data_IF_771662905585
#
_entry.id   IF_771662905585
#
_cell.length_a   1.000
_cell.length_b   1.000
_cell.length_c   1.000
_cell.angle_alpha   90.00
_cell.angle_beta   90.00
_cell.angle_gamma   90.00
#
_symmetry.space_group_name_H-M   'P 1'
#
loop_
_entity.id
_entity.type
_entity.pdbx_description
1 polymer ?
#
# COMPACT_ATOMS: atom_id res chain seq x y z
N UNK A 1 11.67 16.65 -3.91
CA UNK A 1 11.17 15.22 -4.40
C UNK A 1 10.59 14.55 -3.28
N UNK A 2 9.09 14.37 -2.82
CA UNK A 2 8.04 14.05 -1.88
C UNK A 2 7.69 12.37 -2.46
N UNK A 3 8.45 11.45 -1.61
CA UNK A 3 7.14 9.96 -2.26
C UNK A 3 6.35 9.54 -0.93
N UNK A 4 5.25 9.15 -1.04
CA UNK A 4 4.34 8.71 -0.62
C UNK A 4 4.42 7.08 -0.62
N UNK A 5 5.17 6.31 0.17
CA UNK A 5 4.70 4.62 0.13
C UNK A 5 3.57 3.95 0.90
N UNK A 6 2.88 3.77 0.48
CA UNK A 6 2.07 2.73 0.77
C UNK A 6 2.04 1.05 1.24
N UNK A 7 1.71 0.58 2.31
CA UNK A 7 1.89 -0.66 2.53
C UNK A 7 0.56 -1.69 3.46
N UNK A 8 -0.16 -2.05 2.81
CA UNK A 8 -1.19 -2.78 3.69
C UNK A 8 -0.86 -3.41 4.81
N UNK A 9 -1.97 -3.71 5.85
CA UNK A 9 -2.40 -4.47 7.24
C UNK A 9 -1.82 -5.76 6.57
N UNK A 10 -2.44 -6.82 7.54
CA UNK A 10 -2.06 -8.36 7.51
C UNK A 10 -3.96 -8.54 7.20
N UNK A 11 -4.25 -9.60 6.50
CA UNK A 11 -5.04 -10.27 6.28
C UNK A 11 -5.24 -11.70 5.50
N UNK A 12 -6.52 -11.90 5.74
CA UNK A 12 -6.85 -13.45 5.72
C UNK A 12 -5.80 -14.40 7.11
N UNK A 13 -5.82 -14.38 7.97
CA UNK A 13 -5.56 -14.58 9.11
C UNK A 13 -3.28 -14.81 8.90
N UNK A 14 -3.80 -13.99 8.11
CA UNK A 14 -1.82 -13.63 8.48
C UNK A 14 -1.30 -12.97 9.60
N UNK A 15 -0.33 -13.20 10.06
CA UNK A 15 0.15 -12.57 11.57
C UNK A 15 0.58 -11.16 10.55
N UNK A 16 1.31 -11.21 9.24
CA UNK A 16 2.28 -10.29 8.99
C UNK A 16 1.70 -9.88 7.53
N UNK A 17 2.19 -8.82 7.00
CA UNK A 17 2.31 -8.23 5.32
C UNK A 17 3.34 -8.17 4.97
N UNK A 18 4.36 -8.73 3.90
CA UNK A 18 5.83 -8.69 3.86
C UNK A 18 5.67 -7.03 2.93
N UNK A 19 4.43 -6.72 2.48
CA UNK A 19 4.44 -5.40 2.35
C UNK A 19 4.63 -4.55 2.99
N UNK A 20 3.80 -4.35 3.90
CA UNK A 20 3.95 -3.15 4.89
C UNK A 20 5.49 -3.82 5.79
N UNK A 21 5.97 -4.96 6.11
CA UNK A 21 7.27 -5.05 6.83
C UNK A 21 8.41 -4.62 5.62
N UNK A 22 8.58 -4.77 4.40
CA UNK A 22 9.25 -3.99 3.76
C UNK A 22 9.26 -2.18 3.70
N UNK A 23 7.94 -1.57 3.32
CA UNK A 23 7.76 -0.36 3.08
C UNK A 23 8.02 0.26 4.44
N UNK A 24 8.04 -0.20 5.67
CA UNK A 24 8.55 0.05 7.21
C UNK A 24 9.79 0.34 7.30
N UNK A 25 10.80 -0.29 6.63
CA UNK A 25 12.46 -0.58 6.50
C UNK A 25 12.83 0.89 5.85
N UNK A 26 11.94 1.49 4.60
CA UNK A 26 12.52 2.29 4.03
C UNK A 26 13.53 3.37 5.10
N UNK A 27 14.51 3.49 4.79
CA UNK A 27 14.75 5.06 5.36
C UNK A 27 13.32 6.09 4.67
N UNK A 28 13.71 7.37 5.54
CA UNK A 28 12.89 8.59 5.58
C UNK A 28 13.47 9.65 4.52
N UNK A 29 14.74 9.26 3.82
CA UNK A 29 15.43 10.10 2.70
C UNK A 29 15.96 9.01 1.61
N UNK A 30 15.63 9.07 0.50
CA UNK A 30 16.75 8.57 -0.22
C UNK A 30 17.06 8.99 -1.64
N UNK A 31 18.07 9.30 -1.69
CA UNK A 31 19.22 10.32 -2.56
C UNK A 31 18.52 11.73 -1.63
N UNK A 32 17.82 12.50 -2.69
CA UNK A 32 17.56 13.83 -2.43
C UNK A 32 16.12 13.73 -2.32
N UNK A 33 15.19 12.99 -1.98
CA UNK A 33 13.50 12.65 -1.99
C UNK A 33 12.84 11.80 -0.85
N UNK A 34 12.41 12.66 -0.05
CA UNK A 34 11.72 12.81 1.19
C UNK A 34 10.27 11.85 0.94
N UNK A 35 10.54 10.66 2.08
CA UNK A 35 9.41 9.54 1.79
C UNK A 35 8.57 9.30 3.02
N UNK A 36 7.96 9.28 2.68
CA UNK A 36 6.28 8.85 3.94
C UNK A 36 5.53 7.80 3.52
N UNK A 37 6.30 7.15 4.90
CA UNK A 37 5.42 5.66 4.75
C UNK A 37 4.57 5.70 5.19
N UNK A 38 3.33 4.83 4.96
CA UNK A 38 1.84 5.05 5.43
C UNK A 38 1.36 3.36 5.55
N UNK A 39 0.93 2.98 6.80
CA UNK A 39 0.02 1.53 6.44
C UNK A 39 -1.17 1.86 6.02
N UNK A 40 -1.72 1.11 5.23
CA UNK A 40 -3.52 1.38 5.18
C UNK A 40 -4.02 -0.07 5.43
N UNK A 41 -5.63 0.12 5.83
CA UNK A 41 -6.07 -1.66 6.16
C UNK A 41 -6.54 -1.73 4.79
N UNK A 42 -6.24 -3.33 4.44
CA UNK A 42 -7.28 -4.29 3.96
C UNK A 42 -8.58 -4.56 4.10
N UNK A 43 -9.02 -2.76 3.93
CA UNK A 43 -10.18 -2.67 3.65
C UNK A 43 -10.92 -2.35 2.37
N UNK A 44 -12.31 -2.32 1.85
CA UNK A 44 -12.53 -1.81 1.24
C UNK A 44 -12.62 0.09 1.23
N UNK A 45 -12.49 0.73 0.00
CA UNK A 45 -12.34 2.30 0.38
C UNK A 45 -11.97 2.75 1.24
N UNK A 46 -11.39 2.31 2.67
CA UNK A 46 -10.85 3.10 3.66
C UNK A 46 -9.42 2.74 3.34
N UNK A 47 -9.03 1.98 2.67
CA UNK A 47 -7.34 1.94 1.94
C UNK A 47 -6.93 3.48 1.17
N UNK A 48 -7.76 3.52 0.29
CA UNK A 48 -7.85 4.93 -0.54
C UNK A 48 -7.73 6.00 0.13
N UNK A 49 -8.88 6.10 0.97
CA UNK A 49 -9.11 7.15 2.03
C UNK A 49 -8.13 7.62 2.65
N UNK A 50 -7.34 6.60 3.39
CA UNK A 50 -6.22 6.71 4.16
C UNK A 50 -5.40 7.58 3.56
N UNK A 51 -4.92 6.95 2.10
CA UNK A 51 -3.95 6.88 0.96
C UNK A 51 -4.48 8.52 0.82
N UNK A 52 -5.38 8.92 0.21
CA UNK A 52 -5.97 10.06 -0.21
C UNK A 52 -6.04 11.23 1.13
N UNK A 53 -6.22 11.50 2.06
CA UNK A 53 -5.69 12.69 3.38
C UNK A 53 -4.62 12.69 3.20
N UNK A 54 -3.39 11.41 4.04
CA UNK A 54 -1.86 11.81 3.80
C UNK A 54 -1.55 12.46 2.54
N UNK A 55 -2.04 12.06 1.00
CA UNK A 55 -2.01 12.60 0.14
C UNK A 55 -1.90 14.31 0.29
N UNK A 56 -2.98 14.65 0.37
CA UNK A 56 -4.19 15.85 0.60
C UNK A 56 -2.90 16.58 1.63
N UNK A 57 -2.00 16.28 2.79
CA UNK A 57 -1.11 17.00 3.53
C UNK A 57 0.01 16.88 3.50
N UNK A 58 0.59 15.76 2.42
CA UNK A 58 2.02 15.84 2.30
C UNK A 58 2.33 16.38 0.87
N UNK A 59 1.15 16.61 0.31
CA UNK A 59 1.76 16.76 -1.14
C UNK A 59 2.33 16.27 -1.86
N UNK A 60 2.74 14.56 -2.23
CA UNK A 60 3.96 13.86 -2.86
C UNK A 60 3.90 13.90 -4.45
N UNK A 61 5.07 14.32 -4.79
CA UNK A 61 5.02 14.01 -6.48
C UNK A 61 4.42 12.92 -7.16
N UNK A 62 4.86 11.44 -6.01
CA UNK A 62 5.08 10.29 -6.27
C UNK A 62 4.03 9.49 -5.47
N UNK A 63 3.10 8.86 -5.49
CA UNK A 63 2.64 7.55 -4.71
C UNK A 63 3.12 6.29 -5.31
N UNK A 64 3.43 5.62 -4.25
CA UNK A 64 3.81 3.94 -4.74
C UNK A 64 2.87 3.52 -3.76
N UNK A 65 2.08 2.21 -4.01
CA UNK A 65 1.48 0.91 -3.43
C UNK A 65 2.05 -0.10 -3.48
N UNK A 66 2.60 -0.36 -2.16
CA UNK A 66 2.90 -1.78 -2.05
C UNK A 66 1.95 -2.80 -1.55
N UNK A 67 1.98 -4.09 -2.61
CA UNK A 67 0.83 -5.09 -2.00
C UNK A 67 1.78 -6.61 -1.91
N UNK A 68 1.14 -7.25 -0.90
CA UNK A 68 1.49 -9.04 -1.11
C UNK A 68 1.14 -9.10 -2.40
N UNK A 69 1.56 -10.22 -2.95
CA UNK A 69 1.16 -11.28 -4.08
C UNK A 69 1.43 -12.50 -3.71
N UNK A 70 1.12 -13.45 -2.73
CA UNK A 70 1.41 -14.19 -1.87
C UNK A 70 1.55 -15.75 -2.68
N UNK A 71 1.89 -15.31 -4.37
CA UNK A 71 2.41 -16.88 -5.37
C UNK A 71 3.06 -15.92 -6.26
N UNK A 72 3.40 -15.06 -6.26
CA UNK A 72 4.27 -14.28 -7.10
C UNK A 72 5.60 -14.86 -6.64
N UNK A 73 6.47 -15.31 -8.18
CA UNK A 73 8.03 -15.52 -7.07
C UNK A 73 9.08 -14.26 -7.60
N UNK A 74 8.46 -13.57 -7.85
CA UNK A 74 9.41 -12.31 -8.18
C UNK A 74 8.37 -10.97 -8.00
N UNK A 75 9.11 -9.83 -7.82
CA UNK A 75 8.96 -8.44 -7.44
C UNK A 75 8.00 -8.46 -9.23
N UNK A 76 6.71 -7.62 -8.91
CA UNK A 76 5.63 -7.47 -10.37
C UNK A 76 5.66 -5.68 -10.12
N UNK A 77 5.44 -5.26 -11.13
CA UNK A 77 5.01 -4.11 -11.45
C UNK A 77 4.04 -4.06 -12.34
N UNK A 78 2.56 -3.65 -11.47
CA UNK A 78 1.38 -3.37 -12.46
C UNK A 78 1.18 -2.32 -13.10
N UNK A 79 1.21 -2.66 -14.23
CA UNK A 79 0.80 -1.80 -15.63
C UNK A 79 -0.49 -1.29 -15.62
N UNK A 80 -1.65 -1.78 -14.98
CA UNK A 80 -2.91 -1.26 -15.23
C UNK A 80 -3.57 -1.53 -13.80
N UNK A 81 -4.98 -0.83 -14.01
CA UNK A 81 -5.68 -0.92 -12.85
C UNK A 81 -7.01 -1.08 -13.54
N UNK A 82 -7.83 -1.75 -13.05
CA UNK A 82 -9.06 -2.07 -13.75
C UNK A 82 -10.57 -1.24 -13.08
N UNK A 83 -11.07 -1.10 -13.26
CA UNK A 83 -12.27 -0.50 -12.64
C UNK A 83 -13.56 -1.23 -12.22
N UNK A 84 -13.15 -2.33 -11.31
CA UNK A 84 -14.16 -2.86 -11.10
C UNK A 84 -13.33 -3.50 -9.52
N UNK A 85 -14.42 -4.06 -8.23
CA UNK A 85 -13.82 -4.39 -7.06
C UNK A 85 -15.13 -6.01 -7.73
N UNK A 86 -13.54 -7.39 -7.55
CA UNK A 86 -14.38 -8.60 -7.82
C UNK A 86 -13.69 -9.09 -7.08
N UNK A 87 -14.07 -9.92 -5.61
CA UNK A 87 -12.90 -10.67 -4.17
C UNK A 87 -13.59 -12.25 -4.24
N UNK A 88 -12.50 -12.95 -4.09
CA UNK A 88 -12.17 -14.43 -4.27
C UNK A 88 -13.02 -14.37 -2.15
N UNK A 89 -12.42 -13.41 -1.44
CA UNK A 89 -12.07 -13.50 0.00
C UNK A 89 -12.40 -12.14 0.32
N UNK A 90 -13.76 -12.37 1.56
CA UNK A 90 -14.01 -10.86 2.43
C UNK A 90 -12.78 -10.08 2.69
N UNK A 91 -12.86 -8.86 3.02
CA UNK A 91 -11.73 -7.92 3.52
C UNK A 91 -11.82 -8.28 5.06
N UNK A 92 -10.81 -6.97 5.63
CA UNK A 92 -11.31 -7.28 6.75
C UNK A 92 -12.08 -6.83 7.77
N UNK A 93 -13.07 -6.22 7.36
CA UNK A 93 -14.59 -6.00 7.81
C UNK A 93 -15.10 -6.80 7.25
N UNK A 94 -15.13 -7.70 6.47
CA UNK A 94 -16.31 -8.68 6.57
C UNK A 94 -16.93 -8.05 5.30
N UNK A 95 -16.65 -7.23 4.38
CA UNK A 95 -17.51 -7.20 3.02
C UNK A 95 -17.19 -8.15 1.75
#
# INVERSE_FOLDING_TARGET
MKILVTGFDHFNKATINPAWEAVKTLPDYIANAEVKKVQVPTVFYESINVMVEVAKQFLPDFILCVGQAGRCPDVTIERIGINIDDTRIKDNKDN
#
